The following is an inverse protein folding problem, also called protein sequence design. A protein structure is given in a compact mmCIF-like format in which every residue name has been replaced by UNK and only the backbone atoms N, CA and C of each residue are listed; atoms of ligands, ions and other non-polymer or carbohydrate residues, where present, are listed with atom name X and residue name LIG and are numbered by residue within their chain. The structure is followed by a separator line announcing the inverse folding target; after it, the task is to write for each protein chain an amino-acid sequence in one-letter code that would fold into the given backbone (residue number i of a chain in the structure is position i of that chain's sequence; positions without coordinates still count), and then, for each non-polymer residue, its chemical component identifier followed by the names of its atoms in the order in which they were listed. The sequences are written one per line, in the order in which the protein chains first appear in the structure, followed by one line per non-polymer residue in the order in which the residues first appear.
data_IF_973518259869
#
_entry.id   IF_973518259869
#
_cell.length_a   1.000
_cell.length_b   1.000
_cell.length_c   1.000
_cell.angle_alpha   90.00
_cell.angle_beta   90.00
_cell.angle_gamma   90.00
#
_symmetry.space_group_name_H-M   'P 1'
#
loop_
_entity.id
_entity.type
_entity.pdbx_description
1 polymer ?
#
# COMPACT_ATOMS: atom_id res chain seq x y z
N UNK A 1 12.31 23.78 13.70
CA UNK A 1 11.90 24.24 12.03
C UNK A 1 11.02 22.91 11.55
N UNK A 2 9.79 23.14 10.89
CA UNK A 2 8.77 22.45 10.08
C UNK A 2 9.56 21.32 9.71
N UNK A 3 10.74 21.00 9.50
CA UNK A 3 11.69 19.76 9.43
C UNK A 3 12.80 18.97 10.15
N UNK A 4 12.05 18.97 11.75
CA UNK A 4 13.35 18.57 12.59
C UNK A 4 14.00 17.00 12.62
N UNK A 5 15.04 16.63 12.50
CA UNK A 5 15.81 15.22 12.27
C UNK A 5 15.79 14.62 10.29
N UNK A 6 15.56 15.73 9.84
CA UNK A 6 16.49 15.52 7.80
C UNK A 6 17.58 16.07 8.19
N UNK A 7 18.60 15.82 7.83
CA UNK A 7 19.86 15.91 7.09
C UNK A 7 19.94 17.24 6.27
N UNK A 8 20.89 17.95 5.97
CA UNK A 8 21.33 18.95 5.25
C UNK A 8 21.83 17.93 3.96
N UNK A 9 21.72 18.54 2.80
CA UNK A 9 22.23 18.00 1.48
C UNK A 9 23.42 17.34 1.84
N UNK A 10 24.10 18.70 2.33
CA UNK A 10 26.21 18.43 2.37
C UNK A 10 26.67 17.31 3.60
N UNK A 11 25.39 16.83 4.34
CA UNK A 11 25.38 15.24 5.42
C UNK A 11 25.26 13.86 4.21
N UNK A 12 26.49 13.13 4.49
CA UNK A 12 25.94 12.05 3.91
C UNK A 12 24.46 10.98 4.85
N UNK A 13 23.72 10.22 4.29
CA UNK A 13 23.43 9.47 5.12
C UNK A 13 23.52 8.14 4.97
N UNK A 14 23.50 8.07 6.38
CA UNK A 14 23.80 6.27 6.49
C UNK A 14 22.95 5.75 5.96
N UNK A 15 23.19 4.68 5.15
CA UNK A 15 22.67 3.13 4.93
C UNK A 15 21.46 2.97 5.82
N UNK A 16 20.03 2.75 5.94
CA UNK A 16 19.43 2.12 6.81
C UNK A 16 19.11 1.04 6.35
N UNK A 17 18.50 0.18 7.79
CA UNK A 17 17.70 -1.01 6.89
C UNK A 17 16.55 -0.90 7.08
N UNK A 18 15.74 -1.26 5.77
CA UNK A 18 14.07 -1.12 5.17
C UNK A 18 13.68 -2.30 5.64
N UNK A 19 14.58 -3.45 6.13
CA UNK A 19 13.70 -4.78 6.39
C UNK A 19 13.10 -4.61 7.25
N UNK A 20 11.46 -5.22 6.97
CA UNK A 20 10.19 -5.49 7.91
C UNK A 20 10.30 -6.97 7.99
N UNK A 21 9.73 -7.09 9.16
CA UNK A 21 9.14 -8.64 9.45
C UNK A 21 8.35 -9.34 8.66
N UNK A 22 8.47 -10.67 7.69
CA UNK A 22 8.08 -11.30 7.18
C UNK A 22 6.22 -11.39 7.62
N UNK A 23 5.92 -11.76 8.94
CA UNK A 23 4.65 -11.62 9.21
C UNK A 23 3.92 -10.20 9.20
N UNK A 24 4.40 -9.44 9.21
CA UNK A 24 3.64 -7.86 8.92
C UNK A 24 3.62 -7.93 7.10
N UNK A 25 4.41 -8.26 6.29
CA UNK A 25 4.61 -8.18 4.97
C UNK A 25 3.14 -9.26 4.36
N UNK A 26 3.45 -10.53 4.98
CA UNK A 26 2.04 -11.40 5.20
C UNK A 26 1.03 -10.76 5.24
N UNK A 27 0.86 -9.77 6.39
CA UNK A 27 -0.37 -9.54 6.42
C UNK A 27 -0.64 -8.41 6.09
N UNK A 28 0.21 -7.57 5.42
CA UNK A 28 -0.26 -6.34 4.53
C UNK A 28 -0.65 -7.01 2.95
N UNK A 29 0.35 -7.82 2.58
CA UNK A 29 -0.21 -8.65 1.24
C UNK A 29 -1.61 -9.49 1.39
N UNK A 30 -1.82 -10.10 1.82
CA UNK A 30 -3.09 -11.28 2.28
C UNK A 30 -4.30 -10.12 2.06
N UNK A 31 -4.60 -8.72 3.14
CA UNK A 31 -5.43 -7.32 3.05
C UNK A 31 -5.45 -6.84 1.76
N UNK A 32 -4.40 -6.58 0.41
CA UNK A 32 -4.13 -6.03 -0.70
C UNK A 32 -4.74 -6.81 -1.90
N UNK A 33 -4.88 -7.98 -1.15
CA UNK A 33 -5.65 -9.07 -2.22
C UNK A 33 -7.25 -9.17 -1.87
N UNK A 34 -7.39 -8.70 -0.57
CA UNK A 34 -8.80 -8.83 0.24
C UNK A 34 -10.30 -8.18 -0.50
N UNK A 35 -10.93 -8.09 -1.62
CA UNK A 35 -12.44 -7.58 -1.58
C UNK A 35 -13.01 -7.05 -1.09
N UNK A 36 -13.95 -6.35 -0.94
CA UNK A 36 -15.15 -6.14 0.42
C UNK A 36 -16.55 -6.77 -0.06
N UNK A 37 -17.09 -7.75 0.70
CA UNK A 37 -18.26 -7.94 0.03
C UNK A 37 -19.28 -7.26 -0.67
N UNK A 38 -19.59 -8.04 -1.75
CA UNK A 38 -20.78 -7.75 -2.72
C UNK A 38 -19.87 -7.02 -3.47
N UNK A 39 -18.23 -6.89 -3.81
CA UNK A 39 -17.45 -6.64 -4.87
C UNK A 39 -16.98 -7.24 -5.44
N UNK A 40 -17.43 -6.74 -7.37
CA UNK A 40 -17.29 -7.55 -8.12
C UNK A 40 -16.43 -7.08 -9.38
N UNK A 41 -15.01 -7.64 -8.89
CA UNK A 41 -13.59 -7.09 -10.40
C UNK A 41 -13.96 -8.07 -11.62
N UNK A 42 -13.24 -7.34 -12.69
CA UNK A 42 -12.76 -8.09 -13.85
C UNK A 42 -12.15 -9.15 -13.59
N UNK A 43 -12.76 -10.31 -14.18
CA UNK A 43 -12.12 -12.02 -14.14
C UNK A 43 -10.73 -12.03 -14.34
N UNK A 44 -10.53 -11.28 -15.31
CA UNK A 44 -8.72 -11.17 -15.44
C UNK A 44 -8.14 -10.57 -14.24
N UNK A 45 -8.60 -9.74 -13.31
CA UNK A 45 -8.19 -8.98 -12.58
C UNK A 45 -8.36 -10.02 -10.96
N UNK A 46 -9.64 -10.86 -10.99
CA UNK A 46 -9.47 -11.29 -9.59
C UNK A 46 -8.55 -12.56 -9.72
N UNK A 47 -7.75 -12.83 -11.08
CA UNK A 47 -6.95 -14.12 -11.95
C UNK A 47 -5.75 -13.52 -10.81
N UNK A 48 -5.55 -12.21 -11.24
CA UNK A 48 -4.12 -11.37 -10.66
C UNK A 48 -4.32 -11.61 -9.11
N UNK A 49 -5.32 -10.87 -8.68
CA UNK A 49 -5.31 -11.15 -7.16
C UNK A 49 -4.81 -12.17 -6.34
N UNK A 50 -5.81 -13.27 -7.07
CA UNK A 50 -5.56 -14.78 -6.28
C UNK A 50 -4.01 -15.08 -6.54
N UNK A 51 -3.16 -14.89 -7.45
CA UNK A 51 -1.92 -15.27 -8.21
C UNK A 51 -1.13 -14.52 -7.46
N UNK A 52 -1.21 -13.15 -6.76
CA UNK A 52 -0.60 -12.05 -5.70
C UNK A 52 -0.70 -12.67 -4.48
N UNK A 53 -1.83 -13.23 -4.09
CA UNK A 53 -2.62 -14.05 -2.57
C UNK A 53 -1.45 -15.39 -2.81
N UNK A 54 -1.62 -16.19 -3.42
CA UNK A 54 -0.70 -17.05 -3.74
C UNK A 54 0.71 -16.72 -3.28
N UNK A 55 1.25 -15.99 -4.08
CA UNK A 55 3.24 -16.13 -3.86
C UNK A 55 3.09 -15.48 -2.72
N UNK A 56 2.51 -14.37 -2.08
CA UNK A 56 2.50 -13.76 -0.83
C UNK A 56 2.55 -15.03 0.32
N UNK A 57 1.53 -16.55 0.46
CA UNK A 57 1.57 -17.16 1.06
C UNK A 57 2.47 -18.05 0.72
N UNK A 58 3.24 -18.09 0.05
CA UNK A 58 4.63 -19.43 -0.20
C UNK A 58 5.46 -18.41 -0.15
N UNK A 59 5.68 -17.48 -0.43
CA UNK A 59 6.49 -16.57 -0.04
C UNK A 59 7.80 -16.47 -1.26
N UNK A 60 7.48 -16.91 -2.35
CA UNK A 60 8.36 -17.09 -3.86
C UNK A 60 7.59 -16.90 -4.73
N UNK A 61 8.63 -16.18 -5.81
CA UNK A 61 7.88 -15.59 -7.25
C UNK A 61 7.01 -14.28 -6.97
N UNK A 62 7.42 -12.97 -5.78
CA UNK A 62 7.24 -12.10 -5.55
C UNK A 62 6.95 -11.33 -6.84
N UNK A 63 6.01 -10.18 -7.57
CA UNK A 63 6.40 -9.84 -8.81
C UNK A 63 6.48 -8.42 -8.66
N UNK A 64 6.89 -6.91 -9.45
CA UNK A 64 7.24 -5.92 -9.10
C UNK A 64 6.09 -5.12 -8.35
N UNK A 65 4.84 -4.97 -9.22
CA UNK A 65 4.00 -4.90 -8.36
C UNK A 65 3.67 -5.28 -6.96
N UNK A 66 3.48 -6.54 -6.68
CA UNK A 66 3.27 -7.05 -5.56
C UNK A 66 4.71 -6.50 -4.49
N UNK A 67 5.77 -6.56 -4.99
CA UNK A 67 7.07 -6.01 -4.22
C UNK A 67 6.60 -4.39 -3.93
N UNK A 68 6.13 -3.42 -4.85
CA UNK A 68 5.80 -2.07 -4.86
C UNK A 68 4.45 -1.97 -4.00
N UNK A 69 3.50 -2.42 -3.99
CA UNK A 69 2.46 -2.76 -2.80
C UNK A 69 2.87 -3.15 -1.24
N UNK A 70 3.72 -4.01 -1.54
CA UNK A 70 3.82 -4.42 0.02
C UNK A 70 5.21 -3.13 0.60
N UNK A 71 5.51 -2.33 -0.20
CA UNK A 71 6.30 -1.12 0.33
C UNK A 71 6.00 0.08 0.31
N UNK A 72 5.21 0.53 -0.35
CA UNK A 72 3.88 0.91 0.58
C UNK A 72 3.18 0.70 1.37
N UNK A 73 2.33 -0.39 1.80
CA UNK A 73 1.65 -1.08 2.53
C UNK A 73 2.55 -0.32 4.08
N UNK A 74 3.89 -1.01 4.03
CA UNK A 74 4.83 -1.11 5.03
C UNK A 74 4.97 1.15 5.74
N UNK A 75 5.23 1.16 4.29
CA UNK A 75 5.28 3.28 4.78
C UNK A 75 4.00 3.55 5.78
N UNK A 76 2.72 2.83 4.70
CA UNK A 76 1.55 3.45 5.32
C UNK A 76 1.39 2.63 7.38
N UNK A 77 1.20 1.87 7.24
CA UNK A 77 1.98 1.24 8.78
C UNK A 77 2.44 1.79 9.75
N UNK A 78 3.81 2.37 9.36
CA UNK A 78 4.73 3.27 9.92
C UNK A 78 3.95 4.78 9.59
N UNK A 79 2.86 5.23 9.36
CA UNK A 79 2.25 6.32 9.57
C UNK A 79 3.02 7.57 8.07
N UNK A 80 4.05 7.37 7.41
CA UNK A 80 3.79 7.90 6.02
C UNK A 80 3.14 7.49 4.97
N UNK A 81 2.55 8.88 4.82
CA UNK A 81 1.06 9.34 3.73
C UNK A 81 2.50 8.69 2.17
N UNK A 82 1.77 7.99 1.44
CA UNK A 82 2.16 7.49 0.27
C UNK A 82 1.43 8.47 -0.90
N UNK A 83 1.75 9.06 -2.04
CA UNK A 83 0.93 9.76 -2.75
C UNK A 83 1.58 9.21 -3.99
N UNK A 84 1.04 8.75 -4.64
CA UNK A 84 0.87 8.08 -6.34
C UNK A 84 0.50 9.19 -7.20
N UNK A 85 1.12 10.01 -8.05
CA UNK A 85 0.48 11.03 -9.09
C UNK A 85 1.56 10.16 -10.87
N UNK A 86 0.33 10.35 -11.42
CA UNK A 86 0.69 10.48 -13.45
C UNK A 86 -0.78 9.92 -14.15
N UNK A 87 -0.09 9.71 -15.36
CA UNK A 87 -1.25 8.98 -16.23
C UNK A 87 -0.95 7.95 -16.03
N UNK A 88 -2.71 7.29 -16.01
CA UNK A 88 -2.98 5.85 -15.66
C UNK A 88 -2.15 5.30 -14.36
N UNK A 89 -1.55 6.02 -13.25
CA UNK A 89 -0.65 4.97 -12.19
C UNK A 89 -1.80 4.70 -11.53
N UNK A 90 -2.85 4.65 -11.59
CA UNK A 90 -4.01 3.65 -10.82
C UNK A 90 -4.17 2.11 -10.91
N UNK A 91 -3.97 1.99 -12.42
CA UNK A 91 -4.07 0.56 -13.16
C UNK A 91 -2.54 0.61 -12.82
N UNK A 92 -1.76 1.42 -13.68
CA UNK A 92 -0.86 1.31 -13.86
C UNK A 92 -0.63 0.66 -15.65
N UNK A 93 0.31 2.01 -16.50
CA UNK A 93 0.54 1.83 -18.19
C UNK A 93 0.53 0.53 -18.24
N UNK A 94 1.31 -0.36 -17.79
CA UNK A 94 1.54 -2.13 -18.18
C UNK A 94 0.42 -2.94 -17.00
N UNK A 95 -0.65 -2.53 -16.86
CA UNK A 95 -1.67 -3.12 -16.29
C UNK A 95 -0.82 -4.08 -14.72
N UNK A 96 0.23 -3.40 -14.06
CA UNK A 96 1.27 -4.31 -13.24
C UNK A 96 0.93 -4.18 -11.96
N UNK A 97 -0.06 -2.63 -11.43
CA UNK A 97 -0.22 -1.90 -10.24
C UNK A 97 -1.73 -2.53 -9.84
N UNK A 98 -2.85 -1.76 -10.11
CA UNK A 98 -4.20 -1.88 -10.07
C UNK A 98 -3.95 -1.47 -8.46
N UNK A 99 -3.66 -0.45 -8.09
CA UNK A 99 -3.72 0.21 -6.57
C UNK A 99 -5.65 0.90 -6.62
N UNK A 100 -5.98 1.06 -6.95
CA UNK A 100 -7.25 1.43 -7.29
C UNK A 100 -8.12 -0.19 -8.01
N UNK A 101 -9.04 -0.95 -7.66
CA UNK A 101 -10.01 -1.73 -8.54
C UNK A 101 -11.21 -0.79 -8.76
N UNK A 102 -11.96 -1.39 -9.89
CA UNK A 102 -13.53 -0.57 -10.10
C UNK A 102 -14.25 -1.82 -10.14
N UNK A 103 -15.11 -1.68 -9.27
CA UNK A 103 -16.57 -3.06 -9.55
C UNK A 103 -17.04 -3.02 -10.76
N UNK A 104 -17.56 -3.73 -11.57
CA UNK A 104 -17.76 -4.11 -13.02
C UNK A 104 -19.27 -3.73 -12.88
N UNK A 105 -20.32 -4.38 -11.68
CA UNK A 105 -21.55 -3.45 -11.68
C UNK A 105 -21.76 -2.43 -11.12
N UNK A 106 -21.28 -1.67 -10.41
CA UNK A 106 -21.06 -0.76 -10.49
C UNK A 106 -19.95 0.57 -10.47
N UNK A 107 -20.08 1.63 -10.42
CA UNK A 107 -19.29 2.47 -10.70
C UNK A 107 -18.15 3.11 -9.06
N UNK A 108 -18.22 1.60 -8.23
CA UNK A 108 -17.90 2.24 -6.73
C UNK A 108 -16.12 1.63 -7.36
N UNK A 109 -15.46 2.50 -6.37
CA UNK A 109 -13.81 1.77 -6.55
C UNK A 109 -13.19 1.75 -5.23
N UNK A 110 -12.52 0.96 -5.18
CA UNK A 110 -11.85 0.35 -3.84
C UNK A 110 -10.30 0.28 -3.98
N UNK A 111 -9.95 0.71 -2.94
CA UNK A 111 -8.20 1.31 -2.34
C UNK A 111 -7.86 0.19 -1.87
N UNK A 112 -7.32 -1.03 -2.08
CA UNK A 112 -7.00 -2.01 -0.63
C UNK A 112 -6.06 -1.25 0.24
N UNK A 113 -4.99 -0.52 -0.19
CA UNK A 113 -3.90 0.24 0.32
C UNK A 113 -4.38 1.13 1.51
N UNK A 114 -5.71 1.09 1.44
CA UNK A 114 -6.36 2.38 2.32
C UNK A 114 -7.06 1.39 3.71
N UNK A 115 -7.29 0.11 3.38
CA UNK A 115 -7.88 -0.61 4.12
C UNK A 115 -6.96 -2.40 4.91
N UNK A 116 -5.81 -2.12 4.93
CA UNK A 116 -4.83 -2.86 5.54
C UNK A 116 -4.75 -2.65 7.38
N UNK A 117 -5.38 -1.31 7.73
CA UNK A 117 -5.45 -1.37 9.04
C UNK A 117 -6.67 0.45 8.82
N UNK A 118 -7.08 0.51 10.46
CA UNK A 118 -8.09 2.18 10.56
C UNK A 118 -6.91 3.01 9.88
N UNK A 119 -7.79 4.15 9.08
CA UNK A 119 -7.07 5.07 8.58
C UNK A 119 -7.15 6.62 9.47
N UNK A 120 -5.87 6.61 9.64
CA UNK A 120 -6.07 8.27 10.38
C UNK A 120 -6.80 9.04 9.17
N UNK A 121 -6.73 10.27 10.04
CA UNK A 121 -7.25 11.50 9.56
C UNK A 121 -6.17 12.15 8.68
N UNK A 122 -6.48 12.64 7.28
CA UNK A 122 -5.08 13.87 7.04
C UNK A 122 -4.72 14.66 7.53
N UNK A 123 -5.42 15.69 8.95
CA UNK A 123 -4.94 16.40 9.64
C UNK A 123 -4.36 15.94 11.40
N UNK A 124 -4.30 14.80 10.96
CA UNK A 124 -3.83 14.00 12.26
C UNK A 124 -2.55 14.05 12.36
N UNK A 125 -2.50 14.82 13.82
CA UNK A 125 -0.52 14.86 13.72
C UNK A 125 0.49 13.70 13.63
N UNK A 126 1.44 12.97 13.36
CA UNK A 126 2.41 12.19 12.96
C UNK A 126 2.57 11.56 14.37
N UNK A 127 2.30 12.49 15.88
CA UNK A 127 2.63 11.32 16.67
C UNK A 127 1.34 10.39 17.33
N UNK A 128 0.54 10.98 16.66
CA UNK A 128 -1.01 10.12 16.80
C UNK A 128 -0.68 8.93 15.91
N UNK A 129 -0.64 8.76 15.00
CA UNK A 129 -0.36 7.69 13.78
C UNK A 129 1.63 6.99 14.93
N UNK A 130 1.94 7.44 14.67
CA UNK A 130 3.30 6.70 15.17
C UNK A 130 3.01 6.09 16.39
N UNK A 131 2.24 6.43 17.39
CA UNK A 131 2.14 5.84 18.87
C UNK A 131 0.86 4.66 18.92
N UNK A 132 0.14 4.47 18.07
CA UNK A 132 -1.30 3.81 18.00
C UNK A 132 -1.05 2.91 17.22
N UNK A 133 -0.87 1.57 17.65
CA UNK A 133 -1.03 0.04 17.06
C UNK A 133 -1.82 0.16 16.09
N UNK A 134 -2.66 -0.32 15.07
CA UNK A 134 -3.27 -0.50 14.11
C UNK A 134 -4.17 0.80 13.39
N UNK A 135 -3.54 1.39 13.02
CA UNK A 135 -3.60 2.79 12.79
C UNK A 135 -2.77 3.00 11.67
N UNK A 136 -2.96 3.08 10.21
CA UNK A 136 -2.46 3.50 8.85
C UNK A 136 -2.56 4.94 8.62
N UNK A 137 -1.34 5.63 8.16
CA UNK A 137 -1.07 6.70 6.98
C UNK A 137 -2.27 6.30 5.64
N UNK A 138 -2.46 7.67 5.07
CA UNK A 138 -3.02 7.63 4.04
C UNK A 138 -2.32 7.61 2.73
N UNK A 139 -3.38 6.28 1.46
CA UNK A 139 -2.61 6.29 0.28
C UNK A 139 -3.49 7.30 -0.30
N UNK A 140 -2.69 8.22 -0.96
CA UNK A 140 -3.58 9.20 -2.21
C UNK A 140 -3.06 8.75 -3.60
N UNK A 141 -4.11 8.36 -4.73
CA UNK A 141 -3.56 8.34 -5.88
C UNK A 141 -4.48 9.54 -6.67
N UNK A 142 -3.99 10.57 -7.66
CA UNK A 142 -4.08 11.80 -7.84
C UNK A 142 -3.39 11.85 -9.64
#
# INVERSE_FOLDING_TARGET
SRWSGFKSPRQLSRIRETGVYLSELRNIGLKICELPKGFQVHKQLEKILASRKKTIEEGKGIDWGTAEALAFGTLLMEGNHVRLTGQDVERGTFSHRHAVLHDQNSDKTHIPLNHIAKQALPSAPLTDIKGARGIQAMFVVA
#
